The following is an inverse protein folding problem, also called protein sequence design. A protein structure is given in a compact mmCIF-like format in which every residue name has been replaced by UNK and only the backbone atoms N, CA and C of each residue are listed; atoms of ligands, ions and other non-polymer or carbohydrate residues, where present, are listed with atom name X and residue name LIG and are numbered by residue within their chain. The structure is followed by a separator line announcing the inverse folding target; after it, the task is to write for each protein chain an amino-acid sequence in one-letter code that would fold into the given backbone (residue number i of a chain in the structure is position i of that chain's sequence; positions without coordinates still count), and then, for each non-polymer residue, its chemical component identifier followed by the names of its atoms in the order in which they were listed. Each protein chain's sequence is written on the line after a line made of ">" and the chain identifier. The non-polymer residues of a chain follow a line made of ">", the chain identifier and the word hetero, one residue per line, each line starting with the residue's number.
data_IF_692686724737
#
_entry.id   IF_692686724737
#
_cell.length_a   1.000
_cell.length_b   1.000
_cell.length_c   1.000
_cell.angle_alpha   90.00
_cell.angle_beta   90.00
_cell.angle_gamma   90.00
#
_symmetry.space_group_name_H-M   'P 1'
#
loop_
_entity.id
_entity.type
_entity.pdbx_description
1 polymer ?
#
# COMPACT_ATOMS: atom_id res chain seq x y z
N UNK A 1 19.20 6.20 28.41
CA UNK A 1 18.25 6.91 27.47
C UNK A 1 17.12 6.42 27.11
N UNK A 2 16.30 5.67 27.90
CA UNK A 2 15.40 4.71 27.54
C UNK A 2 14.37 5.76 28.63
N UNK A 3 15.14 6.70 29.79
CA UNK A 3 14.03 7.14 30.90
C UNK A 3 13.27 8.33 30.30
N UNK A 4 14.39 9.38 29.21
CA UNK A 4 13.74 10.94 28.69
C UNK A 4 12.90 10.65 28.03
N UNK A 5 12.75 8.94 26.84
CA UNK A 5 11.65 9.04 25.95
C UNK A 5 10.09 8.63 26.34
N UNK A 6 10.47 8.02 27.92
CA UNK A 6 9.11 7.53 28.19
C UNK A 6 8.77 8.82 29.18
N UNK A 7 9.63 9.41 29.78
CA UNK A 7 8.87 10.84 30.36
C UNK A 7 8.48 11.82 29.44
N UNK A 8 8.81 12.14 28.14
CA UNK A 8 8.41 12.68 27.21
C UNK A 8 7.09 12.12 26.31
N UNK A 9 7.16 11.03 26.11
CA UNK A 9 5.58 10.13 26.05
C UNK A 9 4.82 10.52 26.75
N UNK A 10 4.96 10.65 28.38
CA UNK A 10 3.68 10.49 29.28
C UNK A 10 3.41 12.07 29.30
N UNK A 11 4.58 13.20 28.91
CA UNK A 11 4.18 14.79 28.99
C UNK A 11 3.11 14.99 27.55
N UNK A 12 3.47 14.34 26.40
CA UNK A 12 2.68 14.30 25.33
C UNK A 12 1.54 13.42 25.21
N UNK A 13 1.23 12.67 26.07
CA UNK A 13 -0.02 11.74 26.46
C UNK A 13 -1.08 12.79 27.51
N UNK A 14 -0.37 13.37 28.37
CA UNK A 14 -1.00 14.06 28.81
C UNK A 14 -1.73 15.69 28.63
N UNK A 15 -1.00 16.08 27.20
CA UNK A 15 -1.37 17.50 26.81
C UNK A 15 -2.46 17.13 25.69
N UNK A 16 -2.12 15.96 25.31
CA UNK A 16 -3.47 15.57 24.19
C UNK A 16 -4.57 15.16 24.78
N UNK A 17 -4.73 14.64 26.18
CA UNK A 17 -5.82 14.47 26.82
C UNK A 17 -6.43 15.47 27.48
N UNK A 18 -5.77 16.38 28.11
CA UNK A 18 -6.33 17.69 27.98
C UNK A 18 -6.66 18.64 27.54
N UNK A 19 -5.91 18.78 26.43
CA UNK A 19 -6.23 19.62 25.08
C UNK A 19 -7.80 19.22 24.74
N UNK A 20 -8.31 17.91 24.75
CA UNK A 20 -9.32 17.61 24.25
C UNK A 20 -10.57 17.06 25.56
N UNK A 21 -10.19 17.21 26.96
CA UNK A 21 -11.21 16.95 27.34
C UNK A 21 -11.97 18.80 27.83
N UNK A 22 -10.71 19.73 27.29
CA UNK A 22 -11.48 20.99 27.15
C UNK A 22 -12.35 21.50 26.04
N UNK A 23 -11.62 20.91 24.86
CA UNK A 23 -12.65 20.64 23.51
C UNK A 23 -14.21 20.10 23.93
N UNK A 24 -14.08 19.48 24.87
CA UNK A 24 -15.29 17.85 25.12
C UNK A 24 -15.88 19.30 26.09
N UNK A 25 -15.94 19.74 26.77
CA UNK A 25 -16.71 20.13 27.95
C UNK A 25 -16.82 21.50 27.65
N UNK A 26 -16.71 22.58 26.86
CA UNK A 26 -17.01 23.52 26.02
C UNK A 26 -18.08 23.04 25.50
N UNK A 27 -19.70 23.73 25.64
CA UNK A 27 -20.75 23.45 24.78
C UNK A 27 -20.93 24.14 23.66
N UNK A 28 -19.93 25.21 23.14
CA UNK A 28 -19.67 25.81 21.82
C UNK A 28 -19.28 25.50 20.76
N UNK A 29 -18.55 23.80 20.60
CA UNK A 29 -18.24 23.56 19.18
C UNK A 29 -18.85 22.71 18.30
N UNK A 30 -18.77 23.72 17.07
CA UNK A 30 -19.51 23.09 16.03
C UNK A 30 -18.68 21.77 15.36
N UNK A 31 -18.27 21.32 16.08
CA UNK A 31 -17.68 20.27 15.63
C UNK A 31 -18.64 19.11 16.03
N UNK A 32 -19.01 17.92 14.99
CA UNK A 32 -19.25 16.53 15.49
C UNK A 32 -18.40 16.01 16.48
N UNK A 33 -19.20 15.24 17.41
CA UNK A 33 -18.53 13.94 18.05
C UNK A 33 -17.10 13.14 17.42
N UNK A 34 -17.84 12.75 16.30
CA UNK A 34 -17.28 12.42 15.19
C UNK A 34 -15.69 12.94 14.47
N UNK A 35 -15.64 14.05 14.63
CA UNK A 35 -14.47 15.13 14.37
C UNK A 35 -13.42 14.66 15.09
N UNK A 36 -13.93 15.49 16.35
CA UNK A 36 -13.10 14.67 17.78
C UNK A 36 -12.69 13.75 18.05
N UNK A 37 -13.59 12.49 17.72
CA UNK A 37 -12.72 11.21 17.70
C UNK A 37 -11.52 11.02 16.75
N UNK A 38 -12.23 10.72 15.79
CA UNK A 38 -10.73 11.09 14.36
C UNK A 38 -9.71 12.05 15.04
N UNK A 39 -9.46 12.56 15.07
CA UNK A 39 -8.48 13.72 15.55
C UNK A 39 -7.42 13.06 16.67
N UNK A 40 -8.58 12.71 17.77
CA UNK A 40 -7.83 11.90 18.77
C UNK A 40 -7.10 10.52 18.25
N UNK A 41 -8.16 9.86 17.56
CA UNK A 41 -7.00 8.24 17.23
C UNK A 41 -5.90 9.01 16.22
N UNK A 42 -5.73 9.76 15.33
CA UNK A 42 -4.58 10.55 14.54
C UNK A 42 -3.51 10.87 15.44
N UNK A 43 -3.96 11.61 16.88
CA UNK A 43 -3.01 12.16 17.43
C UNK A 43 -2.52 10.93 18.38
N UNK A 44 -3.20 10.05 18.50
CA UNK A 44 -2.43 9.00 19.46
C UNK A 44 -1.99 7.87 18.87
N UNK A 45 -1.88 7.88 17.26
CA UNK A 45 -1.44 7.27 16.54
C UNK A 45 0.00 7.78 15.92
N UNK A 46 0.28 9.09 16.08
CA UNK A 46 1.10 9.87 15.94
C UNK A 46 1.83 9.12 16.96
N UNK A 47 1.82 9.49 18.13
CA UNK A 47 2.68 9.04 19.33
C UNK A 47 3.12 7.69 19.58
N UNK A 48 2.30 6.80 18.55
CA UNK A 48 2.61 5.51 18.60
C UNK A 48 4.09 5.04 18.00
N UNK A 49 4.03 6.26 17.02
CA UNK A 49 5.12 5.86 15.78
C UNK A 49 6.16 6.66 16.17
N UNK A 50 6.34 7.61 16.81
CA UNK A 50 7.43 7.81 17.64
C UNK A 50 8.83 6.70 17.89
N UNK A 51 8.54 5.74 17.72
CA UNK A 51 9.58 4.67 18.30
C UNK A 51 10.00 3.88 17.14
N UNK A 52 9.82 4.55 16.03
CA UNK A 52 10.19 3.19 15.00
C UNK A 52 11.31 3.78 13.78
N UNK A 53 12.69 4.60 14.52
CA UNK A 53 13.41 5.22 13.92
C UNK A 53 14.58 4.55 14.60
N UNK A 54 14.57 3.29 15.07
CA UNK A 54 16.27 2.66 15.97
C UNK A 54 17.02 2.37 14.14
N UNK A 55 17.85 2.98 13.74
CA UNK A 55 18.91 2.33 12.98
C UNK A 55 19.79 1.65 13.65
N UNK A 56 19.71 0.07 13.97
CA UNK A 56 20.30 -0.84 14.61
C UNK A 56 21.45 -1.03 14.26
N UNK A 57 22.58 -0.99 14.21
CA UNK A 57 24.44 -1.17 13.69
C UNK A 57 24.23 -2.38 13.47
N UNK A 58 24.04 -3.24 12.48
CA UNK A 58 24.08 -4.17 11.98
C UNK A 58 25.93 -4.79 11.62
N UNK A 59 25.92 -6.15 12.19
CA UNK A 59 27.05 -7.00 11.88
C UNK A 59 27.20 -7.40 10.56
N UNK A 60 28.17 -7.34 9.77
CA UNK A 60 28.44 -7.37 8.24
C UNK A 60 28.28 -9.32 8.38
N UNK A 61 29.08 -9.74 9.01
CA UNK A 61 28.86 -11.28 9.02
C UNK A 61 27.45 -11.68 9.19
N UNK A 62 26.52 -11.01 9.78
CA UNK A 62 25.31 -10.86 10.19
C UNK A 62 24.28 -11.01 8.84
N UNK A 63 24.85 -9.46 7.79
CA UNK A 63 23.76 -9.07 6.80
C UNK A 63 24.25 -10.25 5.45
N UNK A 64 25.51 -10.47 5.82
CA UNK A 64 25.87 -11.46 4.38
C UNK A 64 25.36 -12.70 4.34
N UNK A 65 25.41 -13.56 5.77
CA UNK A 65 24.32 -14.52 6.03
C UNK A 65 22.87 -14.40 5.72
N UNK A 66 22.24 -13.30 5.90
CA UNK A 66 20.62 -13.15 5.51
C UNK A 66 20.65 -13.28 3.52
N UNK A 67 21.34 -12.38 3.65
CA UNK A 67 21.77 -12.35 1.96
C UNK A 67 21.69 -13.23 1.01
N UNK A 68 23.04 -14.26 1.92
CA UNK A 68 23.17 -15.66 1.25
C UNK A 68 22.09 -16.30 1.14
N UNK A 69 21.39 -16.42 2.45
CA UNK A 69 19.39 -17.06 2.44
C UNK A 69 18.55 -16.32 1.58
N UNK A 70 18.87 -14.83 1.08
CA UNK A 70 17.93 -15.22 0.03
C UNK A 70 17.92 -15.73 -1.08
N UNK A 71 19.54 -15.14 -1.51
CA UNK A 71 19.63 -16.01 -3.01
C UNK A 71 19.65 -17.70 -2.96
N UNK A 72 19.58 -17.91 -1.64
CA UNK A 72 19.29 -19.91 -2.07
C UNK A 72 17.42 -19.89 -1.87
N UNK A 73 16.88 -19.01 -1.79
CA UNK A 73 15.72 -19.22 -1.99
C UNK A 73 15.49 -18.39 -3.47
N UNK A 74 15.95 -17.91 -3.88
CA UNK A 74 15.42 -17.25 -5.18
C UNK A 74 16.09 -18.56 -5.73
N UNK A 75 17.16 -19.31 -5.79
CA UNK A 75 17.68 -20.04 -6.50
C UNK A 75 16.41 -21.43 -6.51
N UNK A 76 16.24 -21.47 -5.55
CA UNK A 76 15.00 -22.86 -5.47
C UNK A 76 13.99 -22.51 -5.86
N UNK A 77 13.21 -21.32 -6.48
CA UNK A 77 11.94 -21.26 -7.53
C UNK A 77 12.55 -21.77 -8.64
N UNK A 78 13.47 -22.02 -8.91
CA UNK A 78 13.42 -23.26 -10.35
C UNK A 78 13.60 -21.95 -11.55
N UNK A 79 14.09 -21.18 -11.70
CA UNK A 79 13.86 -20.35 -12.65
C UNK A 79 12.43 -19.41 -13.13
N UNK A 80 11.54 -19.44 -12.22
CA UNK A 80 10.74 -18.54 -12.10
C UNK A 80 11.30 -17.35 -11.24
N UNK A 81 11.00 -16.34 -11.62
CA UNK A 81 11.09 -14.29 -11.00
C UNK A 81 11.68 -14.85 -9.51
N UNK A 82 11.80 -13.96 -9.13
CA UNK A 82 12.05 -13.92 -7.47
C UNK A 82 11.17 -13.16 -6.91
N UNK A 83 10.54 -11.99 -7.32
CA UNK A 83 9.97 -11.25 -6.92
C UNK A 83 8.63 -11.74 -7.48
N UNK A 84 7.47 -10.73 -7.03
CA UNK A 84 6.58 -10.67 -7.37
C UNK A 84 5.70 -10.31 -9.09
N UNK A 85 5.40 -11.36 -9.75
CA UNK A 85 5.28 -11.00 -11.31
C UNK A 85 4.63 -9.89 -11.65
N UNK A 86 4.88 -9.08 -12.52
CA UNK A 86 3.78 -8.06 -13.19
C UNK A 86 3.13 -8.20 -13.97
N UNK A 87 3.31 -9.27 -14.64
CA UNK A 87 2.46 -10.04 -15.80
C UNK A 87 2.83 -9.27 -17.13
N UNK A 88 4.14 -8.27 -17.16
CA UNK A 88 4.61 -8.36 -18.45
C UNK A 88 6.10 -9.33 -18.63
N UNK A 89 5.97 -9.83 -19.50
CA UNK A 89 7.34 -10.91 -19.53
C UNK A 89 8.59 -10.10 -19.83
N UNK A 90 8.92 -9.02 -20.76
CA UNK A 90 9.64 -8.02 -20.66
C UNK A 90 9.87 -7.33 -19.45
N UNK A 91 9.34 -7.23 -18.82
CA UNK A 91 9.09 -6.22 -17.55
C UNK A 91 9.84 -6.85 -15.91
N UNK A 92 9.09 -7.98 -16.07
CA UNK A 92 9.45 -9.02 -15.18
C UNK A 92 11.38 -9.50 -15.00
N UNK A 93 11.57 -9.90 -16.84
CA UNK A 93 12.86 -10.24 -17.11
C UNK A 93 13.73 -9.13 -16.50
N UNK A 94 13.65 -7.94 -17.02
CA UNK A 94 14.34 -6.74 -16.21
C UNK A 94 14.23 -6.13 -15.37
N UNK A 95 13.21 -6.98 -14.05
CA UNK A 95 13.45 -6.13 -13.26
C UNK A 95 13.31 -7.52 -11.73
N UNK A 96 13.78 -8.99 -12.72
CA UNK A 96 13.61 -10.15 -11.94
C UNK A 96 11.95 -10.38 -11.04
N UNK A 97 11.28 -9.71 -11.51
CA UNK A 97 10.05 -9.30 -10.51
C UNK A 97 10.15 -8.41 -9.68
N UNK A 98 9.19 -7.89 -9.09
CA UNK A 98 8.98 -6.65 -8.24
C UNK A 98 9.60 -7.40 -6.89
N UNK A 99 10.25 -6.94 -6.28
CA UNK A 99 11.23 -7.70 -5.04
C UNK A 99 10.21 -6.32 -3.76
N UNK A 100 10.27 -6.86 -2.51
CA UNK A 100 9.72 -6.45 -1.48
C UNK A 100 10.02 -4.98 -0.60
N UNK A 101 11.80 -5.24 -1.32
CA UNK A 101 12.90 -3.80 -0.45
C UNK A 101 12.67 -2.88 -1.83
N UNK A 102 11.90 -2.79 -2.82
CA UNK A 102 12.44 -1.65 -3.84
C UNK A 102 10.99 -0.75 -4.17
N UNK A 103 11.50 0.57 -4.31
CA UNK A 103 10.42 1.35 -4.62
C UNK A 103 10.71 1.70 -6.24
N UNK A 104 9.11 1.41 -6.75
CA UNK A 104 9.35 1.24 -8.40
C UNK A 104 8.22 2.70 -8.37
N UNK A 105 8.85 3.50 -9.38
CA UNK A 105 7.91 5.11 -9.46
C UNK A 105 7.74 4.73 -10.88
N UNK A 106 6.71 5.48 -11.15
CA UNK A 106 6.06 5.69 -12.36
C UNK A 106 5.98 6.92 -12.96
N UNK A 107 6.94 7.27 -13.51
CA UNK A 107 7.06 8.89 -13.87
C UNK A 107 6.26 9.18 -15.58
N UNK A 108 5.26 9.92 -15.69
CA UNK A 108 4.88 10.16 -17.37
C UNK A 108 4.10 11.34 -17.52
N UNK A 109 3.54 11.67 -18.16
CA UNK A 109 2.98 13.04 -18.88
C UNK A 109 1.38 12.47 -18.89
N UNK A 110 0.55 13.54 -18.09
CA UNK A 110 -1.17 13.19 -18.48
C UNK A 110 -1.42 12.16 -19.78
N UNK A 111 -2.01 11.37 -19.59
CA UNK A 111 -2.81 10.66 -20.72
C UNK A 111 -1.75 9.65 -21.16
N UNK A 112 -0.43 9.51 -20.76
CA UNK A 112 0.20 8.09 -21.14
C UNK A 112 -0.13 6.75 -20.36
N UNK A 113 -0.98 6.64 -19.56
CA UNK A 113 -1.93 5.37 -19.49
C UNK A 113 -0.87 4.93 -17.74
N UNK A 114 -0.05 5.83 -16.81
CA UNK A 114 0.52 5.31 -15.89
C UNK A 114 -0.70 5.34 -14.63
N UNK A 115 -1.53 5.14 -15.14
CA UNK A 115 -2.68 4.65 -13.66
C UNK A 115 -3.41 3.16 -14.69
N UNK A 116 -3.45 3.38 -16.03
CA UNK A 116 -3.98 2.06 -16.63
C UNK A 116 -2.61 0.52 -16.32
N UNK A 117 -1.50 1.45 -16.61
CA UNK A 117 -0.38 0.37 -16.40
C UNK A 117 -0.11 -0.12 -14.70
N UNK A 118 -0.34 0.88 -13.76
CA UNK A 118 -0.28 0.39 -12.31
C UNK A 118 -1.50 0.01 -12.10
N UNK A 119 -2.72 0.04 -12.63
CA UNK A 119 -3.75 -0.49 -12.22
C UNK A 119 -3.38 -2.78 -12.52
N UNK A 120 -2.74 -2.52 -13.67
CA UNK A 120 -2.64 -4.12 -14.54
C UNK A 120 -1.63 -4.66 -13.94
N UNK A 121 -0.31 -3.87 -13.62
CA UNK A 121 0.40 -4.73 -12.37
C UNK A 121 -0.11 -5.22 -10.73
N UNK A 122 -1.41 -4.33 -10.41
CA UNK A 122 -1.62 -4.60 -9.12
C UNK A 122 -2.59 -6.06 -9.45
N UNK A 123 -3.29 -5.90 -10.43
CA UNK A 123 -3.98 -7.14 -10.72
C UNK A 123 -3.61 -8.58 -11.12
N UNK A 124 -2.37 -8.27 -11.74
CA UNK A 124 -1.95 -9.27 -11.96
C UNK A 124 -0.82 -10.01 -10.74
N UNK A 125 -0.68 -8.85 -10.06
CA UNK A 125 -0.44 -9.34 -8.60
C UNK A 125 -0.73 -10.08 -7.80
N UNK A 126 -2.12 -9.84 -7.90
CA UNK A 126 -3.14 -10.30 -6.54
C UNK A 126 -3.30 -11.37 -7.67
N UNK A 127 -3.48 -12.01 -8.97
CA UNK A 127 -4.21 -13.36 -9.68
C UNK A 127 -2.85 -13.93 -9.59
N UNK A 128 -1.41 -13.28 -9.04
CA UNK A 128 -0.35 -14.18 -8.99
C UNK A 128 -0.06 -15.09 -7.59
N UNK A 129 -0.89 -14.19 -6.58
CA UNK A 129 -1.49 -14.61 -5.17
C UNK A 129 -2.28 -15.71 -4.85
N UNK A 130 -3.40 -15.35 -5.70
CA UNK A 130 -4.43 -16.40 -5.89
C UNK A 130 -4.08 -17.25 -6.30
N UNK A 131 -2.98 -17.98 -7.06
CA UNK A 131 -2.78 -18.82 -8.02
C UNK A 131 -1.72 -20.07 -7.55
N UNK A 132 -0.51 -19.03 -6.83
CA UNK A 132 1.01 -19.61 -6.74
C UNK A 132 0.48 -20.37 -4.90
N UNK A 133 -0.92 -19.72 -4.36
CA UNK A 133 -1.19 -19.91 -2.68
C UNK A 133 0.35 -19.38 -2.26
N UNK A 134 0.40 -18.50 -2.43
CA UNK A 134 1.35 -17.53 -1.33
C UNK A 134 0.37 -16.66 -0.70
N UNK A 135 0.66 -16.53 0.69
CA UNK A 135 -0.34 -15.02 0.95
C UNK A 135 0.25 -13.74 0.87
N UNK A 136 -1.23 -13.06 -0.14
CA UNK A 136 -0.34 -11.62 -0.63
C UNK A 136 -1.82 -10.69 -1.07
N UNK A 137 -1.64 -10.12 -0.33
CA UNK A 137 -2.70 -9.17 -0.89
C UNK A 137 -2.03 -7.78 -1.27
N UNK A 138 -3.12 -6.95 -2.39
CA UNK A 138 -2.72 -6.01 -2.99
C UNK A 138 -3.35 -5.09 -2.84
N UNK A 139 -2.64 -3.89 -2.05
CA UNK A 139 -3.80 -2.69 -1.71
C UNK A 139 -3.21 -1.86 -2.68
N UNK A 140 -4.32 -0.84 -3.45
CA UNK A 140 -4.29 0.41 -4.14
C UNK A 140 -4.96 1.28 -3.55
N UNK A 141 -3.81 2.85 -3.38
CA UNK A 141 -4.41 3.78 -2.58
C UNK A 141 -4.69 4.93 -4.07
N UNK A 142 -6.00 5.28 -4.21
CA UNK A 142 -5.80 6.51 -5.61
C UNK A 142 -6.53 7.63 -4.76
N UNK A 143 -5.63 8.88 -5.36
CA UNK A 143 -5.88 10.15 -5.18
C UNK A 143 -7.08 10.84 -6.25
N UNK A 144 -6.88 10.37 -7.34
CA UNK A 144 -7.69 11.11 -8.34
C UNK A 144 -8.65 10.60 -8.94
N UNK A 145 -9.18 9.28 -8.44
CA UNK A 145 -10.15 8.13 -8.94
C UNK A 145 -10.39 7.46 -7.73
N UNK A 146 -11.72 7.63 -8.53
CA UNK A 146 -12.85 6.95 -6.98
C UNK A 146 -12.59 5.09 -7.26
N UNK A 147 -12.54 4.66 -6.34
CA UNK A 147 -12.56 2.76 -6.02
C UNK A 147 -13.77 2.11 -7.53
N UNK A 148 -14.60 2.60 -7.10
CA UNK A 148 -15.80 2.15 -8.80
C UNK A 148 -14.95 2.52 -10.23
N UNK A 149 -14.52 3.76 -10.32
CA UNK A 149 -13.71 4.25 -11.42
C UNK A 149 -13.20 3.21 -11.96
N UNK A 150 -11.77 3.09 -10.76
CA UNK A 150 -10.76 1.88 -11.04
C UNK A 150 -11.27 0.47 -11.44
N UNK A 151 -12.40 0.46 -10.33
CA UNK A 151 -12.65 -1.22 -10.58
C UNK A 151 -13.46 -1.24 -11.82
N UNK A 152 -14.02 -0.28 -12.60
CA UNK A 152 -14.79 -0.34 -13.81
C UNK A 152 -13.24 -0.41 -14.74
N UNK A 153 -12.50 -0.11 -14.43
CA UNK A 153 -11.58 -0.30 -16.04
C UNK A 153 -10.74 -1.58 -16.12
N UNK A 154 -10.72 -2.13 -14.55
CA UNK A 154 -10.38 -3.75 -14.53
C UNK A 154 -11.27 -4.65 -14.61
N UNK A 155 -12.85 -4.37 -14.80
CA UNK A 155 -13.84 -5.05 -15.33
C UNK A 155 -13.62 -5.08 -16.74
N UNK A 156 -13.50 -3.79 -17.25
CA UNK A 156 -13.19 -3.43 -18.34
C UNK A 156 -12.12 -4.16 -19.14
N UNK A 157 -11.78 -4.30 -18.90
CA UNK A 157 -10.08 -4.82 -19.50
C UNK A 157 -10.24 -6.64 -19.50
N UNK A 158 -10.55 -6.91 -18.20
CA UNK A 158 -10.58 -8.61 -17.87
C UNK A 158 -11.95 -9.12 -19.12
N UNK A 159 -13.01 -8.00 -19.55
CA UNK A 159 -13.86 -8.08 -20.36
C UNK A 159 -13.97 -7.95 -21.98
N UNK A 160 -12.69 -7.12 -22.14
CA UNK A 160 -12.94 -6.65 -23.14
C UNK A 160 -13.77 -6.24 -23.85
N UNK A 161 -14.85 -5.26 -22.76
CA UNK A 161 -15.72 -4.56 -23.13
C UNK A 161 -15.24 -3.31 -23.06
N UNK A 162 -15.18 -2.34 -24.10
CA UNK A 162 -14.57 -1.12 -23.67
C UNK A 162 -15.42 -0.19 -22.75
N UNK A 163 -14.57 0.56 -21.54
CA UNK A 163 -15.49 1.31 -20.56
C UNK A 163 -15.73 1.62 -20.96
N UNK A 164 -16.29 3.20 -22.00
CA UNK A 164 -17.31 3.69 -22.42
C UNK A 164 -18.70 3.00 -22.37
N UNK A 165 -18.74 1.98 -22.95
CA UNK A 165 -20.05 0.97 -23.60
C UNK A 165 -20.51 0.25 -21.52
N UNK A 166 -19.63 0.01 -20.81
CA UNK A 166 -19.48 -0.31 -19.53
C UNK A 166 -20.64 0.74 -18.87
N UNK A 167 -20.06 1.42 -19.22
CA UNK A 167 -20.47 3.30 -18.03
C UNK A 167 -21.96 3.73 -18.84
N UNK A 168 -22.14 3.48 -20.21
CA UNK A 168 -23.52 3.60 -20.59
C UNK A 168 -24.36 2.17 -20.49
N UNK A 169 -23.78 1.10 -19.49
CA UNK A 169 -24.94 0.21 -19.94
C UNK A 169 -25.50 -0.39 -20.81
N UNK A 170 -24.79 0.07 -22.33
CA UNK A 170 -25.03 -0.73 -23.31
C UNK A 170 -24.13 -2.13 -23.88
N UNK A 171 -24.54 -2.79 -23.06
CA UNK A 171 -23.95 -4.28 -23.01
C UNK A 171 -24.97 -5.12 -23.55
N UNK A 172 -24.66 -6.05 -24.66
CA UNK A 172 -25.59 -6.67 -25.13
C UNK A 172 -25.60 -8.23 -24.79
N UNK A 173 -26.29 -8.90 -24.18
CA UNK A 173 -26.23 -10.44 -23.61
C UNK A 173 -25.56 -11.58 -24.41
N UNK A 174 -24.38 -11.30 -25.16
CA UNK A 174 -23.13 -12.19 -25.71
C UNK A 174 -21.86 -11.45 -24.78
N UNK A 175 -22.11 -10.35 -24.29
CA UNK A 175 -21.13 -9.57 -23.91
C UNK A 175 -20.78 -9.57 -22.50
N UNK A 176 -21.87 -10.27 -21.94
CA UNK A 176 -21.76 -11.02 -20.40
C UNK A 176 -21.29 -12.25 -20.27
#
# INVERSE_FOLDING_TARGET
>A
MKLWQELHLRRELFKITQNKNNESTTFETSNSIKDIFLDLEKKLFDLSNFKKDNYEFRNFASVTKASLKLVERAFKKKGKYSGIVSGFGDLDNMLGGLQNSDLIILAGRPSMGKTALATNIAFNAAKFFSKDQDEGSVVMFSLEMSAEQIGLRILAEQSRIPSDKLRKGELNEKSL
#
